data_IF_013729341385
#
_entry.id   IF_013729341385
#
_cell.length_a   1.000
_cell.length_b   1.000
_cell.length_c   1.000
_cell.angle_alpha   90.00
_cell.angle_beta   90.00
_cell.angle_gamma   90.00
#
_symmetry.space_group_name_H-M   'P 1'
#
loop_
_entity.id
_entity.type
_entity.pdbx_description
1 polymer ?
#
# COMPACT_ATOMS: atom_id res chain seq x y z
N UNK A 1 -2.15 -5.59 7.17
CA UNK A 1 -1.18 -6.46 5.93
C UNK A 1 -0.20 -5.44 5.16
N UNK A 2 -0.77 -4.59 4.71
CA UNK A 2 0.64 -4.04 3.83
C UNK A 2 1.42 -3.16 4.41
N UNK A 3 1.03 -2.51 5.79
CA UNK A 3 1.58 -1.41 6.62
C UNK A 3 2.83 -2.57 7.58
N UNK A 4 2.00 -3.85 7.98
CA UNK A 4 2.88 -4.92 8.33
C UNK A 4 3.86 -5.71 7.74
N UNK A 5 3.81 -5.80 6.27
CA UNK A 5 4.28 -6.00 5.09
C UNK A 5 6.29 -5.37 5.33
N UNK A 6 5.37 -3.96 4.86
CA UNK A 6 6.38 -3.04 5.31
C UNK A 6 7.42 -2.72 6.28
N UNK A 7 6.56 -2.87 7.50
CA UNK A 7 7.28 -2.66 9.17
C UNK A 7 8.40 -4.04 8.77
N UNK A 8 7.96 -4.98 8.38
CA UNK A 8 8.60 -6.58 8.57
C UNK A 8 9.60 -6.41 7.41
N UNK A 9 10.20 -5.38 7.08
CA UNK A 9 10.89 -5.07 5.76
C UNK A 9 10.60 -5.81 4.28
N UNK A 10 9.36 -6.35 3.72
CA UNK A 10 9.29 -6.66 3.00
C UNK A 10 9.02 -5.51 1.93
N UNK A 11 9.09 -5.94 0.34
CA UNK A 11 8.24 -5.60 -0.67
C UNK A 11 7.06 -5.69 -0.62
N UNK A 12 6.35 -4.63 -1.04
CA UNK A 12 4.91 -4.48 -1.35
C UNK A 12 4.44 -4.67 -3.13
N UNK A 13 4.00 -5.41 -3.51
CA UNK A 13 3.03 -5.40 -4.70
C UNK A 13 1.30 -5.42 -4.18
N UNK A 14 0.91 -4.37 -4.32
CA UNK A 14 -0.52 -4.45 -3.91
C UNK A 14 -1.51 -3.84 -5.33
N UNK A 15 -2.95 -4.25 -5.08
CA UNK A 15 -4.07 -3.49 -6.21
C UNK A 15 -3.65 -1.72 -5.25
N UNK A 16 -4.31 -1.39 -6.42
CA UNK A 16 -4.76 0.59 -6.05
C UNK A 16 -6.09 0.27 -5.54
N UNK A 17 -6.06 -0.20 -4.21
CA UNK A 17 -7.68 0.08 -3.81
C UNK A 17 -7.78 1.44 -2.91
N UNK A 18 -9.01 2.20 -2.88
CA UNK A 18 -8.91 3.72 -2.20
C UNK A 18 -8.55 3.53 -0.58
N UNK A 19 -8.67 2.58 -0.03
CA UNK A 19 -7.95 2.15 1.18
C UNK A 19 -6.21 1.80 1.44
N UNK A 20 -5.64 1.29 0.14
CA UNK A 20 -4.60 0.92 0.39
C UNK A 20 -3.68 2.58 -0.57
N UNK A 21 -4.44 3.01 -1.70
CA UNK A 21 -3.88 4.48 -1.79
C UNK A 21 -3.83 5.79 -0.75
N UNK A 22 -5.16 5.60 0.43
CA UNK A 22 -5.09 6.53 1.49
C UNK A 22 -4.40 6.06 2.41
N UNK A 23 -3.40 5.26 2.31
CA UNK A 23 -2.56 4.86 3.80
C UNK A 23 -0.78 5.17 2.73
N UNK A 24 -0.98 4.83 1.43
CA UNK A 24 0.44 4.81 1.10
C UNK A 24 0.90 6.06 0.51
N UNK A 25 -0.30 6.94 -0.31
CA UNK A 25 -0.43 7.81 -1.15
C UNK A 25 0.08 7.49 -2.74
N UNK A 26 0.61 8.65 -3.20
CA UNK A 26 1.07 8.31 -4.77
C UNK A 26 2.34 8.49 -4.70
N UNK A 27 3.40 8.47 -3.42
CA UNK A 27 4.64 8.57 -3.42
C UNK A 27 5.31 7.11 -3.97
N UNK A 28 6.35 7.21 -4.91
CA UNK A 28 7.51 6.93 -6.23
C UNK A 28 8.24 6.34 -4.63
N UNK A 29 8.12 4.64 -4.37
CA UNK A 29 9.38 3.84 -3.82
C UNK A 29 9.88 3.30 -4.95
N UNK A 30 11.03 2.29 -4.67
CA UNK A 30 10.92 1.17 -5.37
C UNK A 30 10.42 -0.24 -4.49
N UNK A 31 10.28 -0.53 -3.22
CA UNK A 31 9.45 -1.09 -2.98
C UNK A 31 8.46 -1.22 -2.84
N UNK A 32 7.05 -0.50 -2.90
CA UNK A 32 6.18 -0.35 -3.51
C UNK A 32 5.39 -0.28 -5.05
N UNK A 33 4.95 -1.36 -5.58
CA UNK A 33 3.83 -1.51 -6.60
C UNK A 33 2.53 -1.18 -5.84
N UNK A 34 1.60 -0.24 -6.99
CA UNK A 34 0.35 -0.60 -7.05
C UNK A 34 0.03 -0.64 -8.26
N UNK A 35 -0.77 -2.29 -8.12
CA UNK A 35 -1.27 -2.61 -9.30
C UNK A 35 -2.63 -1.81 -9.44
N UNK A 36 -3.26 -0.98 -10.78
CA UNK A 36 -4.63 -0.69 -10.96
C UNK A 36 -5.85 -1.84 -10.56
N UNK A 37 -6.77 -1.62 -9.65
CA UNK A 37 -7.60 -2.25 -9.17
C UNK A 37 -8.69 -2.81 -10.65
N UNK A 38 -8.81 -3.70 -11.34
CA UNK A 38 -9.70 -4.15 -12.19
C UNK A 38 -11.42 -3.83 -12.11
N UNK A 39 -12.17 -3.67 -13.40
CA UNK A 39 -13.40 -2.90 -12.63
C UNK A 39 -13.65 -4.82 -12.23
N UNK A 40 -14.75 -4.47 -11.06
CA UNK A 40 -15.54 -5.63 -10.13
C UNK A 40 -16.82 -5.74 -11.20
N UNK A 41 -17.56 -6.79 -10.72
CA UNK A 41 -19.02 -7.15 -11.50
C UNK A 41 -19.17 -7.73 -9.94
N UNK A 42 -20.36 -7.34 -9.70
CA UNK A 42 -20.91 -8.24 -8.38
C UNK A 42 -20.12 -7.51 -7.42
N UNK A 43 -19.83 -8.52 -5.84
CA UNK A 43 -19.18 -8.11 -4.68
C UNK A 43 -17.25 -8.41 -5.15
N UNK A 44 -16.94 -9.16 -5.89
CA UNK A 44 -15.48 -9.43 -5.46
C UNK A 44 -15.09 -9.95 -7.18
N UNK A 45 -15.67 -10.13 -8.11
CA UNK A 45 -15.38 -11.07 -9.55
C UNK A 45 -15.05 -9.69 -10.45
N UNK A 46 -13.82 -9.84 -10.52
CA UNK A 46 -13.00 -9.02 -11.75
C UNK A 46 -14.39 -9.33 -13.49
N UNK A 47 -14.40 -8.42 -14.08
CA UNK A 47 -14.69 -8.39 -15.37
C UNK A 47 -13.73 -8.87 -16.61
N UNK A 48 -14.36 -9.71 -16.81
CA UNK A 48 -13.44 -10.73 -17.80
C UNK A 48 -12.45 -9.95 -18.97
N UNK A 49 -13.02 -8.87 -19.19
CA UNK A 49 -12.15 -7.60 -20.43
C UNK A 49 -10.93 -7.29 -19.90
N UNK A 50 -11.02 -7.30 -18.66
CA UNK A 50 -9.58 -6.75 -17.72
C UNK A 50 -9.04 -7.46 -16.99
N UNK A 51 -9.22 -8.98 -16.88
CA UNK A 51 -8.33 -10.09 -16.51
C UNK A 51 -6.88 -9.93 -17.29
N UNK A 52 -7.16 -10.10 -18.31
CA UNK A 52 -5.62 -9.84 -19.29
C UNK A 52 -4.89 -9.05 -18.49
N UNK A 53 -5.22 -7.95 -18.62
CA UNK A 53 -4.21 -7.00 -18.56
C UNK A 53 -4.10 -6.22 -17.18
N UNK A 54 -5.05 -7.30 -16.22
CA UNK A 54 -4.31 -7.00 -14.63
C UNK A 54 -3.45 -7.89 -14.27
N UNK A 55 -3.53 -9.30 -14.88
CA UNK A 55 -2.49 -10.03 -14.77
C UNK A 55 -1.13 -9.80 -15.50
N UNK A 56 -1.24 -9.02 -16.39
CA UNK A 56 0.22 -8.16 -17.18
C UNK A 56 0.35 -7.43 -16.48
N UNK A 57 -0.12 -6.56 -15.75
CA UNK A 57 0.20 -5.07 -15.06
C UNK A 57 0.76 -5.97 -13.36
N UNK A 58 -0.07 -6.96 -13.18
CA UNK A 58 0.38 -7.86 -11.77
C UNK A 58 2.38 -8.21 -12.61
N UNK A 59 2.36 -9.41 -13.32
CA UNK A 59 3.43 -9.86 -13.98
C UNK A 59 4.75 -8.60 -13.84
N UNK A 60 4.40 -7.63 -14.35
CA UNK A 60 5.35 -6.84 -14.78
C UNK A 60 5.86 -6.13 -13.34
N UNK A 61 4.82 -5.70 -11.87
CA UNK A 61 5.03 -5.33 -10.36
C UNK A 61 5.95 -6.62 -10.10
N UNK A 62 5.62 -7.36 -10.13
CA UNK A 62 6.04 -8.87 -9.44
C UNK A 62 7.75 -8.35 -10.42
N UNK A 63 7.94 -8.60 -11.55
CA UNK A 63 9.26 -7.98 -12.11
C UNK A 63 10.15 -7.19 -11.80
N UNK A 64 9.60 -6.18 -11.90
CA UNK A 64 10.72 -4.62 -10.65
C UNK A 64 10.26 -4.89 -9.30
N UNK A 65 9.89 -5.56 -8.56
CA UNK A 65 9.76 -5.80 -7.45
C UNK A 65 11.35 -6.63 -7.11
N UNK A 66 11.34 -7.91 -8.30
CA UNK A 66 12.30 -8.78 -8.14
C UNK A 66 13.90 -7.78 -8.48
N UNK A 67 14.09 -7.02 -9.74
CA UNK A 67 15.06 -6.71 -10.08
C UNK A 67 15.35 -5.48 -9.08
N UNK A 68 14.45 -4.69 -8.53
CA UNK A 68 14.83 -3.81 -7.17
C UNK A 68 15.49 -4.59 -5.85
N UNK A 69 14.69 -5.82 -5.67
CA UNK A 69 15.27 -6.27 -4.92
C UNK A 69 16.68 -7.00 -4.79
N UNK A 70 17.23 -7.41 -6.27
CA UNK A 70 18.83 -7.56 -6.81
C UNK A 70 19.33 -6.49 -6.23
N UNK A 71 19.05 -5.35 -7.20
CA UNK A 71 19.68 -3.98 -6.79
C UNK A 71 20.02 -3.10 -5.22
N UNK A 72 18.67 -3.49 -4.58
CA UNK A 72 18.81 -2.71 -2.95
C UNK A 72 17.69 -4.07 -2.10
N UNK A 73 19.34 -5.09 -2.01
CA UNK A 73 17.81 -6.02 -0.85
C UNK A 73 17.38 -5.68 0.23
N UNK A 74 17.76 -4.18 0.82
CA UNK A 74 17.24 -3.99 1.86
C UNK A 74 16.12 -2.75 1.50
N UNK A 75 15.13 -2.44 2.13
CA UNK A 75 14.19 -1.26 1.53
C UNK A 75 14.96 0.12 2.77
N UNK A 76 14.56 1.00 2.10
CA UNK A 76 14.32 2.25 2.75
C UNK A 76 12.89 2.72 3.35
N UNK A 77 12.68 2.70 4.31
CA UNK A 77 11.02 3.43 4.82
C UNK A 77 11.54 4.82 5.20
N UNK A 78 12.54 5.80 5.28
CA UNK A 78 12.74 6.96 4.88
C UNK A 78 11.60 7.78 4.17
N UNK A 79 11.03 7.41 2.81
CA UNK A 79 10.29 8.00 2.05
C UNK A 79 8.55 7.64 2.77
N UNK A 80 8.44 6.58 3.52
CA UNK A 80 6.90 6.64 4.00
C UNK A 80 7.22 6.88 5.71
N UNK A 81 8.08 7.02 6.18
CA UNK A 81 8.36 7.58 7.36
C UNK A 81 6.94 8.08 8.51
N UNK A 82 6.62 9.08 7.62
CA UNK A 82 5.05 9.86 8.13
C UNK A 82 3.59 9.33 8.04
N UNK A 83 3.85 8.40 7.16
CA UNK A 83 2.73 7.09 7.01
C UNK A 83 2.97 5.88 7.91
N UNK A 84 4.13 5.48 8.47
CA UNK A 84 4.50 4.36 9.04
C UNK A 84 4.17 5.04 10.45
N UNK A 85 4.32 6.32 11.04
CA UNK A 85 4.26 6.67 12.23
C UNK A 85 2.81 6.78 12.25
N UNK A 86 1.78 7.58 11.43
CA UNK A 86 0.28 8.34 10.87
C UNK A 86 -0.58 6.68 11.64
N UNK A 87 0.02 5.54 10.58
CA UNK A 87 -1.64 4.40 11.14
C UNK A 87 -0.24 3.46 12.33
N UNK A 88 0.40 3.97 12.76
CA UNK A 88 0.85 2.85 14.01
C UNK A 88 -0.18 2.77 15.29
N UNK A 89 -0.26 1.79 16.05
CA UNK A 89 -1.43 2.26 17.18
C UNK A 89 -1.01 3.53 18.20
N UNK A 90 -0.08 3.97 18.46
CA UNK A 90 0.48 5.41 18.78
C UNK A 90 -0.25 6.90 18.31
N UNK A 91 0.33 6.78 16.69
CA UNK A 91 -0.35 7.82 16.00
C UNK A 91 -2.31 7.49 15.92
N UNK A 92 -2.80 6.29 15.89
CA UNK A 92 -4.08 6.42 15.61
C UNK A 92 -4.42 6.42 17.15
N UNK A 93 -4.13 6.07 18.30
CA UNK A 93 -4.31 6.29 19.53
C UNK A 93 -4.96 7.76 19.35
N UNK A 94 -3.32 8.31 19.58
CA UNK A 94 -2.96 10.44 19.52
C UNK A 94 -4.35 10.82 19.15
N UNK A 95 -4.90 10.24 17.59
CA UNK A 95 -5.89 10.67 16.49
C UNK A 95 -7.11 11.00 17.71
N UNK A 96 -7.25 9.69 17.73
CA UNK A 96 -8.77 9.38 18.21
C UNK A 96 -8.80 10.20 19.87
N UNK A 97 -7.94 10.43 20.64
CA UNK A 97 -7.41 11.06 21.53
C UNK A 97 -8.08 12.70 21.43
N UNK A 98 -7.54 12.92 20.45
CA UNK A 98 -7.49 14.37 20.05
C UNK A 98 -8.86 14.53 19.93
N UNK A 99 -10.01 14.20 19.02
CA UNK A 99 -10.98 14.17 18.65
C UNK A 99 -11.85 14.19 20.28
N UNK A 100 -11.54 13.22 20.98
CA UNK A 100 -12.32 12.77 22.38
C UNK A 100 -12.24 14.44 23.06
N UNK A 101 -11.17 14.92 23.06
CA UNK A 101 -10.73 15.88 24.08
C UNK A 101 -11.78 17.05 23.62
N UNK A 102 -11.43 17.08 21.82
CA UNK A 102 -12.08 18.42 21.27
C UNK A 102 -13.78 18.71 21.30
N UNK A 103 -14.21 17.34 21.87
CA UNK A 103 -15.71 17.26 21.97
C UNK A 103 -16.18 16.91 23.82
N UNK A 104 -15.21 17.07 24.41
CA UNK A 104 -15.18 17.10 25.97
C UNK A 104 -15.07 18.42 26.56
N UNK A 105 -15.06 19.38 25.58
CA UNK A 105 -15.14 20.74 25.67
C UNK A 105 -16.17 21.92 25.78
#
# INVERSE_FOLDING_TARGET
>A
MVLEALASGCRVVATALPGVTEILGERKTDFIDLVPTPRLQEVDKPVAADQKQFTQNLGSALQRQLWAARKHPQIDLSPIADRMAAFSWSGVFRKVEALYLTHAG
#
